data_IF_725327737599
#
_entry.id   IF_725327737599
#
_cell.length_a   1.000
_cell.length_b   1.000
_cell.length_c   1.000
_cell.angle_alpha   90.00
_cell.angle_beta   90.00
_cell.angle_gamma   90.00
#
_symmetry.space_group_name_H-M   'P 1'
#
loop_
_entity.id
_entity.type
_entity.pdbx_description
1 polymer ?
#
# COMPACT_ATOMS: atom_id res chain seq x y z
N UNK A 1 11.54 13.44 2.03
CA UNK A 1 10.17 13.59 1.83
C UNK A 1 9.74 12.07 1.00
N UNK A 2 8.55 12.03 0.64
CA UNK A 2 7.97 11.32 -0.12
C UNK A 2 8.36 10.48 -1.21
N UNK A 3 8.86 11.48 -2.18
CA UNK A 3 9.67 11.24 -3.52
C UNK A 3 10.91 10.75 -3.49
N UNK A 4 11.65 10.73 -1.85
CA UNK A 4 12.74 10.50 -1.84
C UNK A 4 13.53 9.83 -0.97
N UNK A 5 14.22 10.05 0.16
CA UNK A 5 14.33 9.98 1.51
C UNK A 5 13.78 10.14 2.37
N UNK A 6 13.06 8.85 2.96
CA UNK A 6 12.04 8.43 3.60
C UNK A 6 12.70 8.04 5.38
N UNK A 7 12.67 8.96 6.91
CA UNK A 7 12.69 8.45 7.58
C UNK A 7 11.52 7.98 8.37
N UNK A 8 11.19 6.91 8.90
CA UNK A 8 10.45 6.55 9.71
C UNK A 8 11.10 6.47 11.66
N UNK A 9 10.06 7.03 12.66
CA UNK A 9 10.62 6.26 14.10
C UNK A 9 10.07 5.88 14.85
N UNK A 10 10.19 5.12 15.49
CA UNK A 10 9.47 4.81 16.75
C UNK A 10 9.98 5.33 18.17
N UNK A 11 8.80 6.03 19.04
CA UNK A 11 9.46 6.13 20.34
C UNK A 11 8.58 5.62 21.57
N UNK A 12 8.83 5.25 22.68
CA UNK A 12 8.13 5.06 23.30
C UNK A 12 8.00 6.45 24.39
N UNK A 13 6.78 6.74 25.14
CA UNK A 13 6.24 7.71 26.03
C UNK A 13 5.98 7.45 27.18
N UNK A 14 6.42 7.11 28.26
CA UNK A 14 6.41 7.01 29.36
C UNK A 14 7.00 7.64 30.38
N UNK A 15 6.10 7.99 31.44
CA UNK A 15 6.22 8.53 33.04
C UNK A 15 6.69 9.84 32.71
N UNK A 16 6.40 11.14 31.65
CA UNK A 16 7.31 12.07 30.82
C UNK A 16 7.68 12.37 30.31
N UNK A 17 8.56 11.03 30.03
CA UNK A 17 9.70 10.77 29.10
C UNK A 17 9.55 10.28 27.74
N UNK A 18 10.54 10.49 26.90
CA UNK A 18 10.36 9.90 25.62
C UNK A 18 11.42 9.76 25.18
N UNK A 19 11.40 8.14 24.43
CA UNK A 19 12.20 7.32 24.31
C UNK A 19 12.42 6.77 22.96
N UNK A 20 13.85 7.20 21.81
CA UNK A 20 13.47 6.32 20.77
C UNK A 20 13.58 4.94 20.91
N UNK A 21 13.17 4.30 19.81
CA UNK A 21 13.20 2.55 19.90
C UNK A 21 14.01 2.51 18.60
N UNK A 22 13.70 2.86 17.97
CA UNK A 22 14.28 2.49 16.88
C UNK A 22 14.30 3.92 14.98
N UNK A 23 15.02 3.83 14.58
CA UNK A 23 14.84 4.83 13.07
C UNK A 23 15.05 4.03 12.34
N UNK A 24 13.95 4.07 11.38
CA UNK A 24 14.59 3.54 10.05
C UNK A 24 14.78 4.64 8.81
N UNK A 25 15.58 4.53 8.11
CA UNK A 25 16.22 5.74 7.36
C UNK A 25 16.53 4.99 5.76
N UNK A 26 15.84 5.34 4.54
CA UNK A 26 16.52 4.94 3.55
C UNK A 26 17.30 5.27 2.94
N UNK A 27 18.12 6.40 3.79
CA UNK A 27 19.84 6.56 3.52
C UNK A 27 20.70 6.05 3.95
N UNK A 28 20.57 5.26 5.25
CA UNK A 28 21.07 4.42 6.07
C UNK A 28 21.58 3.40 5.67
N UNK A 29 22.95 2.53 5.68
CA UNK A 29 22.85 1.22 5.21
C UNK A 29 22.08 0.34 6.17
N UNK A 30 21.39 -0.51 5.25
CA UNK A 30 20.90 -2.10 6.17
C UNK A 30 20.08 -3.03 5.16
N UNK A 31 19.81 -3.57 5.63
CA UNK A 31 19.22 -4.89 4.60
C UNK A 31 17.55 -4.99 5.24
N UNK A 32 16.84 -4.68 4.21
CA UNK A 32 15.06 -5.71 4.74
C UNK A 32 15.25 -6.91 4.90
N UNK A 33 14.22 -7.41 5.41
CA UNK A 33 13.62 -8.68 5.85
C UNK A 33 13.23 -9.03 4.33
N UNK A 34 12.90 -8.56 2.99
CA UNK A 34 13.21 -9.01 2.06
C UNK A 34 14.50 -9.05 1.33
N UNK A 35 15.50 -8.70 1.36
CA UNK A 35 16.91 -8.79 1.51
C UNK A 35 17.30 -8.01 0.60
N UNK A 36 16.62 -6.76 0.22
CA UNK A 36 16.75 -5.43 -0.33
C UNK A 36 17.21 -4.53 0.54
N UNK A 37 17.93 -3.86 -0.16
CA UNK A 37 18.58 -2.69 0.67
C UNK A 37 17.77 -1.54 1.07
N UNK A 38 18.02 -0.76 2.41
CA UNK A 38 17.24 0.38 2.50
C UNK A 38 17.13 1.57 1.74
N UNK A 39 17.57 1.33 0.34
CA UNK A 39 17.86 2.54 -0.32
C UNK A 39 16.39 2.54 -1.43
N UNK A 40 16.31 0.76 -1.53
CA UNK A 40 14.91 0.39 -2.37
C UNK A 40 13.80 0.85 -1.79
N UNK A 41 13.81 1.13 -0.93
CA UNK A 41 12.12 2.14 0.19
C UNK A 41 12.19 3.53 -0.19
N UNK A 42 13.23 3.82 -0.71
CA UNK A 42 13.32 5.41 -1.06
C UNK A 42 12.33 5.63 -2.46
N UNK A 43 11.36 6.65 -1.87
CA UNK A 43 10.24 7.13 -2.36
C UNK A 43 9.08 6.15 -2.23
N UNK A 44 9.25 5.20 -1.98
CA UNK A 44 7.84 4.49 -1.57
C UNK A 44 7.08 4.55 -0.46
N UNK A 45 7.22 5.74 0.29
CA UNK A 45 6.22 6.13 1.58
C UNK A 45 5.51 7.37 1.10
N UNK A 46 4.06 7.63 1.38
CA UNK A 46 2.88 8.60 0.95
C UNK A 46 2.94 9.31 1.97
N UNK A 47 1.49 10.15 1.19
CA UNK A 47 0.95 11.45 2.52
C UNK A 47 -0.39 10.22 3.63
N UNK A 48 -0.21 8.84 3.52
CA UNK A 48 -0.87 8.66 4.77
C UNK A 48 -0.14 7.25 5.08
N UNK A 49 -0.52 7.07 6.14
CA UNK A 49 0.56 5.89 7.01
C UNK A 49 -1.00 5.21 7.79
N UNK A 50 -0.65 3.61 7.90
CA UNK A 50 -1.39 3.02 8.82
C UNK A 50 -0.30 2.21 9.84
N UNK A 51 -0.85 1.70 10.47
CA UNK A 51 -0.33 0.59 11.68
C UNK A 51 -1.09 -0.47 11.69
N UNK A 52 -0.80 -1.71 11.66
CA UNK A 52 -1.93 -2.94 11.68
C UNK A 52 -0.06 -3.83 12.16
N UNK A 53 -0.91 -4.97 12.84
CA UNK A 53 -0.23 -6.36 12.44
C UNK A 53 -0.70 -7.32 11.74
N UNK A 54 0.53 -7.11 10.64
CA UNK A 54 0.24 -7.67 9.49
C UNK A 54 0.73 -9.09 9.35
N UNK A 55 2.02 -9.39 10.17
CA UNK A 55 2.87 -10.42 10.11
C UNK A 55 2.21 -11.66 11.39
N UNK A 56 1.02 -10.80 12.00
CA UNK A 56 0.85 -12.06 13.02
C UNK A 56 1.32 -12.60 14.37
N UNK A 57 2.35 -11.69 14.60
CA UNK A 57 3.35 -11.94 15.68
C UNK A 57 2.63 -11.02 17.04
N UNK A 58 2.08 -10.05 16.95
CA UNK A 58 0.81 -9.35 18.12
C UNK A 58 1.45 -8.08 18.38
N UNK A 59 2.20 -7.38 17.62
CA UNK A 59 2.71 -6.58 17.32
C UNK A 59 2.17 -5.59 16.24
N UNK A 60 2.52 -4.40 15.95
CA UNK A 60 1.86 -3.40 14.63
C UNK A 60 3.15 -2.74 14.13
N UNK A 61 2.81 -3.51 12.77
CA UNK A 61 4.15 -2.70 11.50
C UNK A 61 3.67 -1.42 11.51
N UNK A 62 4.53 -0.94 11.10
CA UNK A 62 3.97 0.71 10.12
C UNK A 62 4.07 0.34 8.62
N UNK A 63 2.50 0.29 7.95
CA UNK A 63 2.35 -0.14 6.47
C UNK A 63 2.27 1.85 6.08
N UNK A 64 3.83 1.82 5.28
CA UNK A 64 3.73 3.47 4.83
C UNK A 64 4.12 3.45 3.12
N UNK A 65 2.51 3.11 2.68
CA UNK A 65 2.39 3.56 1.35
C UNK A 65 2.50 2.14 1.01
N UNK A 66 3.79 1.90 -0.28
CA UNK A 66 4.52 0.81 -0.88
C UNK A 66 5.71 0.33 -0.43
N UNK A 67 6.10 0.72 1.17
CA UNK A 67 6.62 0.21 1.75
C UNK A 67 6.04 -0.90 3.14
N UNK A 68 6.49 -1.65 3.46
CA UNK A 68 5.99 -1.81 5.28
C UNK A 68 7.94 -2.09 5.96
N UNK A 69 7.05 -1.13 7.30
CA UNK A 69 8.26 -1.63 8.70
C UNK A 69 8.13 -2.39 9.42
N UNK A 70 8.81 -3.09 9.81
CA UNK A 70 8.44 -4.28 10.97
C UNK A 70 9.25 -3.33 12.51
N UNK A 71 7.80 -3.50 13.56
CA UNK A 71 7.99 -3.42 14.72
C UNK A 71 9.32 -3.00 15.77
N UNK A 72 10.58 -3.85 14.53
CA UNK A 72 11.93 -4.27 15.12
C UNK A 72 12.57 -2.41 14.38
N UNK A 73 12.02 -2.12 13.38
CA UNK A 73 12.71 -0.67 12.58
C UNK A 73 12.99 -1.48 11.46
N UNK A 74 12.92 -2.44 10.80
CA UNK A 74 13.73 -2.81 9.82
C UNK A 74 12.51 -2.93 8.55
N UNK A 75 12.78 -2.73 7.29
CA UNK A 75 12.08 -2.88 6.26
C UNK A 75 11.79 -4.49 6.09
N UNK A 76 10.06 -4.81 6.17
CA UNK A 76 9.52 -5.80 6.15
C UNK A 76 9.40 -6.32 4.46
N UNK A 77 8.83 -5.69 3.12
CA UNK A 77 9.27 -5.54 2.03
C UNK A 77 8.67 -4.12 1.30
N UNK A 78 9.15 -3.67 0.25
CA UNK A 78 8.89 -3.02 -0.76
C UNK A 78 8.09 -3.16 -1.97
N UNK A 79 7.37 -2.89 -2.31
CA UNK A 79 6.11 -3.37 -3.56
C UNK A 79 7.27 -2.87 -5.02
N UNK A 80 7.74 -1.33 -4.74
CA UNK A 80 8.35 -0.75 -5.73
C UNK A 80 7.31 0.20 -6.19
N UNK A 81 6.07 0.31 -6.23
CA UNK A 81 4.89 0.87 -6.41
C UNK A 81 4.69 2.56 -6.62
N UNK A 82 5.96 2.82 -5.76
CA UNK A 82 6.18 4.70 -5.25
C UNK A 82 5.22 4.92 -4.64
N UNK A 83 5.69 6.69 -4.32
CA UNK A 83 4.63 7.20 -3.39
C UNK A 83 3.22 7.36 -3.60
N UNK A 84 2.19 7.61 -3.03
CA UNK A 84 0.94 7.93 -3.26
C UNK A 84 0.18 8.51 -2.37
N UNK A 85 -0.58 8.98 -2.48
CA UNK A 85 -1.62 9.98 -1.48
C UNK A 85 -2.72 9.37 -0.25
N UNK A 86 -3.52 8.59 -0.99
CA UNK A 86 -4.05 7.43 0.37
C UNK A 86 -3.90 5.99 0.07
N UNK A 87 -4.03 5.59 1.70
CA UNK A 87 -4.20 4.08 1.75
C UNK A 87 -5.14 3.34 2.52
N UNK A 88 -5.76 2.51 2.46
CA UNK A 88 -6.19 1.56 3.74
C UNK A 88 -5.45 0.38 3.80
N UNK A 89 -5.88 -0.30 4.65
CA UNK A 89 -5.10 -1.69 5.67
C UNK A 89 -6.38 -2.03 6.25
N UNK A 90 -7.24 -3.70 5.53
CA UNK A 90 -7.69 -3.96 6.64
C UNK A 90 -7.86 -5.68 5.64
N UNK A 91 -8.87 -6.62 6.60
CA UNK A 91 -9.00 -7.58 5.86
C UNK A 91 -10.70 -7.32 5.04
N UNK A 92 -10.36 -6.70 3.79
CA UNK A 92 -11.18 -6.58 2.85
C UNK A 92 -11.93 -7.34 1.86
N UNK A 93 -10.99 -8.56 1.85
CA UNK A 93 -11.38 -10.04 1.47
C UNK A 93 -11.56 -10.93 2.89
N UNK A 94 -12.60 -11.46 3.44
CA UNK A 94 -12.92 -12.35 3.91
C UNK A 94 -12.12 -13.62 3.67
N UNK A 95 -12.09 -14.25 2.47
CA UNK A 95 -11.69 -15.42 2.25
C UNK A 95 -9.90 -15.31 1.88
N UNK A 96 -9.67 -13.71 2.14
CA UNK A 96 -8.13 -14.22 2.51
C UNK A 96 -7.58 -13.88 3.88
N UNK A 97 -6.54 -14.96 3.62
CA UNK A 97 -6.24 -15.22 5.35
C UNK A 97 -5.60 -13.80 5.70
N UNK A 98 -4.86 -12.98 4.81
CA UNK A 98 -3.97 -11.90 5.41
C UNK A 98 -4.68 -10.16 5.27
N UNK A 99 -4.23 -9.58 6.00
CA UNK A 99 -4.89 -7.89 5.62
C UNK A 99 -4.66 -7.76 4.17
N UNK A 100 -5.03 -6.90 3.93
CA UNK A 100 -4.91 -6.38 2.35
C UNK A 100 -4.56 -4.80 2.41
N UNK A 101 -3.36 -4.18 1.92
CA UNK A 101 -3.49 -3.15 1.55
C UNK A 101 -3.75 -2.68 0.29
N UNK A 102 -4.52 -1.42 0.06
CA UNK A 102 -5.24 -0.98 -0.55
C UNK A 102 -4.92 0.46 -0.65
N UNK A 103 -4.33 1.35 -2.24
CA UNK A 103 -3.44 2.42 -2.45
C UNK A 103 -3.64 2.79 -3.51
N UNK A 104 -3.57 3.81 -3.80
CA UNK A 104 -3.41 5.11 -4.51
C UNK A 104 -1.81 5.69 -4.96
N UNK A 105 -1.21 5.23 -6.57
CA UNK A 105 0.08 5.51 -6.63
C UNK A 105 0.04 7.02 -7.58
N UNK A 106 1.23 7.47 -7.51
CA UNK A 106 1.38 8.87 -8.04
C UNK A 106 2.86 8.50 -8.93
N UNK A 107 2.39 8.47 -10.06
CA UNK A 107 3.73 8.72 -11.22
C UNK A 107 4.62 10.06 -11.74
N UNK A 108 4.76 10.97 -10.90
CA UNK A 108 5.41 12.02 -10.59
C UNK A 108 5.34 12.71 -12.02
N UNK A 109 4.11 13.27 -12.96
CA UNK A 109 4.56 13.96 -14.07
C UNK A 109 4.25 12.78 -15.40
N UNK A 110 3.87 11.81 -15.32
CA UNK A 110 3.99 10.40 -16.34
C UNK A 110 2.67 10.15 -16.19
N UNK A 111 2.52 9.39 -16.96
CA UNK A 111 1.14 8.60 -16.90
C UNK A 111 1.65 7.25 -15.76
N UNK A 112 0.30 6.96 -15.48
CA UNK A 112 0.46 5.60 -14.48
C UNK A 112 0.97 4.30 -15.48
N UNK A 113 1.48 3.25 -14.99
CA UNK A 113 1.81 1.92 -15.77
C UNK A 113 2.16 0.81 -15.34
N UNK A 114 2.09 -0.52 -15.26
CA UNK A 114 2.44 -1.53 -14.44
C UNK A 114 3.62 -1.27 -13.66
N UNK A 115 4.49 -0.49 -13.43
CA UNK A 115 5.48 -0.76 -12.53
C UNK A 115 4.96 0.57 -11.59
N UNK A 116 4.69 1.72 -11.89
CA UNK A 116 4.13 2.34 -11.20
C UNK A 116 2.63 2.71 -11.37
N UNK A 117 1.38 1.50 -10.38
CA UNK A 117 0.25 1.56 -11.05
C UNK A 117 -0.23 3.09 -10.48
N UNK A 118 -1.14 3.45 -10.96
CA UNK A 118 -2.50 4.45 -10.44
C UNK A 118 -3.27 3.93 -9.20
N UNK A 119 -3.67 2.56 -9.17
CA UNK A 119 -3.99 1.92 -8.10
C UNK A 119 -3.33 0.38 -7.17
N UNK A 120 -3.18 0.04 -6.62
CA UNK A 120 -3.16 -1.23 -6.17
C UNK A 120 -3.24 -1.96 -4.99
N UNK A 121 -3.89 -3.33 -5.11
CA UNK A 121 -4.27 -4.09 -3.67
C UNK A 121 -2.62 -5.10 -3.64
N UNK A 122 -2.62 -5.33 -2.37
CA UNK A 122 -1.45 -6.53 -2.11
C UNK A 122 -1.40 -6.81 -0.93
N UNK A 123 -1.35 -8.09 -0.57
CA UNK A 123 -1.15 -8.66 0.83
C UNK A 123 -0.20 -7.65 1.71
N UNK A 124 -0.71 -7.68 2.98
CA UNK A 124 -0.19 -6.69 3.44
C UNK A 124 1.59 -7.22 4.21
N UNK A 125 1.39 -8.96 4.52
CA UNK A 125 2.08 -9.44 4.58
C UNK A 125 3.42 -9.88 4.31
N UNK A 126 3.00 -10.18 2.83
CA UNK A 126 3.91 -10.47 1.99
C UNK A 126 4.54 -9.40 1.11
N UNK A 127 3.84 -8.01 0.59
CA UNK A 127 3.95 -7.74 -0.54
C UNK A 127 3.36 -8.26 -1.98
N UNK A 128 3.08 -9.69 -1.45
CA UNK A 128 2.48 -9.92 -3.19
C UNK A 128 1.29 -9.24 -3.57
N UNK A 129 1.58 -8.61 -5.10
CA UNK A 129 0.08 -7.91 -5.55
C UNK A 129 -0.80 -8.59 -5.67
N UNK A 130 -2.09 -8.59 -5.54
CA UNK A 130 -3.46 -9.06 -6.01
C UNK A 130 -4.39 -8.38 -6.90
N UNK A 131 -4.33 -7.44 -7.16
CA UNK A 131 -4.26 -6.48 -8.54
C UNK A 131 -3.79 -4.99 -8.82
N UNK A 132 -3.74 -4.43 -9.94
CA UNK A 132 -3.19 -3.09 -9.94
C UNK A 132 -4.12 -2.70 -11.46
N UNK A 133 -4.17 -1.23 -11.17
CA UNK A 133 -4.33 -0.52 -12.33
C UNK A 133 -3.08 0.49 -13.65
N UNK A 134 -3.03 -0.32 -13.98
CA UNK A 134 -1.29 0.51 -14.95
C UNK A 134 -2.07 1.65 -15.83
N UNK A 135 -2.38 1.56 -16.94
CA UNK A 135 -2.62 2.59 -17.91
C UNK A 135 -3.51 4.05 -17.42
N UNK A 136 -3.43 4.61 -16.44
CA UNK A 136 -4.12 5.66 -16.25
C UNK A 136 -3.92 6.79 -15.48
N UNK A 137 -4.62 8.02 -15.39
CA UNK A 137 -4.11 9.20 -14.69
C UNK A 137 -3.39 9.10 -12.95
N UNK A 138 -3.17 10.04 -12.88
CA UNK A 138 -2.68 10.54 -11.51
C UNK A 138 -3.81 9.83 -10.25
N UNK A 139 -3.93 8.68 -9.66
CA UNK A 139 -5.23 9.56 -8.08
C UNK A 139 -4.94 9.69 -7.28
N UNK A 140 -5.76 10.95 -7.12
CA UNK A 140 -5.21 11.68 -5.75
C UNK A 140 -6.15 11.00 -4.41
N UNK A 141 -6.74 10.38 -4.33
CA UNK A 141 -7.50 9.49 -3.41
C UNK A 141 -8.20 8.28 -3.92
N UNK A 142 -8.34 7.56 -2.91
CA UNK A 142 -9.22 6.23 -2.30
C UNK A 142 -10.04 5.65 -1.59
N UNK A 143 -10.44 5.00 -1.73
CA UNK A 143 -11.96 4.45 -0.16
C UNK A 143 -12.10 3.20 -0.60
N UNK A 144 -11.76 1.94 0.78
CA UNK A 144 -12.08 1.23 0.99
C UNK A 144 -13.11 1.05 2.10
N UNK A 145 -14.15 0.42 1.73
CA UNK A 145 -15.30 0.04 2.65
C UNK A 145 -16.69 -0.99 2.17
N UNK A 146 -16.43 -1.79 3.36
CA UNK A 146 -17.93 -2.77 3.10
C UNK A 146 -19.18 -1.82 3.39
N UNK A 147 -19.74 -1.80 2.29
CA UNK A 147 -21.01 -0.84 2.04
C UNK A 147 -22.07 -1.69 1.30
N UNK A 148 -21.87 -2.78 1.13
CA UNK A 148 -22.66 -3.77 0.29
C UNK A 148 -23.29 -5.35 1.37
N UNK A 149 -24.14 -4.88 1.88
CA UNK A 149 -24.87 -5.90 3.05
C UNK A 149 -24.93 -7.54 1.78
N UNK A 150 -24.81 -7.59 0.81
CA UNK A 150 -25.53 -8.63 -0.02
C UNK A 150 -24.37 -9.30 -0.84
N UNK A 151 -23.39 -8.57 -0.17
CA UNK A 151 -21.90 -9.43 -0.72
C UNK A 151 -21.04 -9.19 0.70
N UNK A 152 -20.14 -10.22 0.53
CA UNK A 152 -19.38 -10.54 1.70
C UNK A 152 -17.88 -9.42 1.32
N UNK A 153 -16.89 -8.67 2.16
CA UNK A 153 -15.64 -8.27 1.85
C UNK A 153 -16.05 -6.70 1.24
N UNK A 154 -15.07 -5.63 0.97
CA UNK A 154 -15.35 -4.42 0.96
C UNK A 154 -14.98 -3.96 -0.25
N UNK A 155 -16.04 -3.04 -0.77
CA UNK A 155 -15.88 -1.85 -2.16
C UNK A 155 -14.61 -1.13 -1.98
N UNK A 156 -14.10 -1.34 -2.93
CA UNK A 156 -12.82 0.09 -3.33
C UNK A 156 -13.07 1.24 -4.11
N UNK A 157 -13.11 2.55 -4.27
CA UNK A 157 -13.50 3.69 -5.00
C UNK A 157 -12.20 4.53 -5.16
N UNK A 158 -12.05 4.88 -6.53
CA UNK A 158 -10.58 5.81 -6.39
C UNK A 158 -11.16 6.83 -7.00
N UNK A 159 -10.79 8.43 -6.85
CA UNK A 159 -11.34 9.78 -7.61
C UNK A 159 -9.98 9.92 -8.65
N UNK A 160 -11.13 10.85 -9.61
CA UNK A 160 -10.66 11.16 -10.89
C UNK A 160 -10.76 9.85 -11.87
N UNK A 161 -11.20 8.85 -11.21
CA UNK A 161 -11.93 7.48 -12.32
C UNK A 161 -13.43 7.16 -11.41
N UNK A 162 -13.88 7.06 -12.78
CA UNK A 162 -15.47 6.40 -12.66
C UNK A 162 -15.25 4.88 -12.27
N UNK A 163 -13.63 4.15 -11.81
CA UNK A 163 -13.72 2.73 -11.70
C UNK A 163 -14.06 2.56 -9.80
N UNK A 164 -15.45 1.70 -9.96
CA UNK A 164 -15.38 1.37 -9.04
C UNK A 164 -15.24 0.21 -9.00
N UNK A 165 -14.30 -0.60 -8.02
CA UNK A 165 -13.25 -1.52 -7.70
C UNK A 165 -13.95 -2.70 -6.62
N UNK A 166 -14.55 -4.00 -6.98
CA UNK A 166 -15.00 -4.31 -5.84
C UNK A 166 -13.96 -5.37 -5.45
N UNK A 167 -13.51 -5.55 -4.40
CA UNK A 167 -12.29 -6.13 -3.54
C UNK A 167 -12.44 -7.35 -3.26
N UNK A 168 -13.46 -7.73 -3.02
CA UNK A 168 -14.29 -9.07 -3.37
C UNK A 168 -14.51 -10.10 -4.79
N UNK A 169 -14.80 -8.88 -5.76
CA UNK A 169 -14.44 -9.56 -6.98
C UNK A 169 -13.84 -9.71 -7.76
N UNK A 170 -12.70 -10.59 -7.90
CA UNK A 170 -11.22 -10.87 -8.61
C UNK A 170 -11.36 -9.99 -9.93
N UNK A 171 -12.51 -10.05 -10.72
CA UNK A 171 -13.21 -9.02 -11.56
C UNK A 171 -13.05 -7.41 -11.28
N UNK A 172 -11.66 -7.28 -11.51
CA UNK A 172 -12.00 -5.71 -11.94
C UNK A 172 -12.79 -4.87 -13.14
N UNK A 173 -13.97 -4.38 -13.04
CA UNK A 173 -15.06 -3.52 -13.82
C UNK A 173 -14.27 -2.26 -14.06
N UNK A 174 -13.20 -1.63 -13.78
CA UNK A 174 -12.75 0.15 -14.22
C UNK A 174 -13.46 0.68 -14.83
N UNK A 175 -14.58 1.43 -14.40
CA UNK A 175 -15.40 2.22 -15.63
C UNK A 175 -14.76 3.72 -15.34
N UNK A 176 -13.75 4.16 -16.42
CA UNK A 176 -13.37 5.03 -16.46
C UNK A 176 -14.04 5.82 -17.82
N UNK A 177 -14.70 6.81 -17.53
CA UNK A 177 -15.87 7.60 -18.84
C UNK A 177 -16.00 7.38 -19.31
N UNK A 178 -17.22 6.18 -19.34
CA UNK A 178 -17.97 4.90 -20.18
C UNK A 178 -17.12 4.28 -20.85
N UNK A 179 -15.88 4.04 -20.63
CA UNK A 179 -14.82 2.93 -21.13
C UNK A 179 -14.82 1.95 -20.38
N UNK A 180 -14.92 0.89 -20.91
CA UNK A 180 -14.28 -0.81 -20.04
C UNK A 180 -12.81 -0.16 -19.93
N UNK A 181 -11.92 -0.33 -19.11
CA UNK A 181 -10.35 -0.59 -19.14
C UNK A 181 -10.35 -1.84 -18.78
N UNK A 182 -9.22 -2.66 -20.05
CA UNK A 182 -9.30 -3.68 -20.47
C UNK A 182 -8.36 -4.67 -20.59
N UNK A 183 -6.89 -3.89 -19.00
CA UNK A 183 -5.86 -4.37 -18.87
C UNK A 183 -5.98 -4.77 -17.45
N UNK A 184 -6.53 -5.85 -16.74
CA UNK A 184 -6.08 -6.33 -15.07
C UNK A 184 -4.89 -7.23 -15.64
N UNK A 185 -3.30 -6.66 -15.37
CA UNK A 185 -2.41 -7.64 -14.77
C UNK A 185 -2.62 -8.50 -14.12
N UNK A 186 -3.09 -10.02 -13.86
CA UNK A 186 -2.97 -10.78 -12.79
C UNK A 186 -1.25 -11.11 -12.14
N UNK A 187 -1.19 -10.92 -11.25
CA UNK A 187 0.18 -11.14 -10.80
C UNK A 187 0.45 -12.89 -11.48
N UNK A 188 1.61 -12.92 -12.28
CA UNK A 188 1.85 -14.31 -12.08
C UNK A 188 2.27 -14.94 -11.42
N UNK A 189 2.04 -15.83 -10.91
CA UNK A 189 2.36 -16.33 -9.28
C UNK A 189 3.67 -17.39 -9.61
#
# INVERSE_FOLDING_TARGET
>A
GVYGRSVLAAWDFRGGKLTSRWVFDTAAPGIGQDGKPNGDYAGMGGHSVSVADVDGDGRDEIVYHSMVVDDDGRGLFTTGFRHGDALHVSRFDPDHPDPIVFGVHENEGSRCDATTPAAAAFNARTGQTLWRIGDAEDAGYCLAADIDPRQAGARSRISDSTADIDAADRRLHAVAEGREVHEIVEGAG
#
